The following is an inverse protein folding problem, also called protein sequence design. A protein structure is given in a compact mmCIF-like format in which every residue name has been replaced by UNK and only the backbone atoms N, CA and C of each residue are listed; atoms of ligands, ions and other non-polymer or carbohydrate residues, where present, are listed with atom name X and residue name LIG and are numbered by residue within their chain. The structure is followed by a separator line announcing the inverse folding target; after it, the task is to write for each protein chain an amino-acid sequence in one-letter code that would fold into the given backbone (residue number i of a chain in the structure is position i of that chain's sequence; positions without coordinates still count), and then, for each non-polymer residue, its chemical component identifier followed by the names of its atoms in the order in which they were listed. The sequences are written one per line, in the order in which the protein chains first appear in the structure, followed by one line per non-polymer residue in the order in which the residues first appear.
data_IF_108080639680
#
_entry.id   IF_108080639680
#
_cell.length_a   1.000
_cell.length_b   1.000
_cell.length_c   1.000
_cell.angle_alpha   90.00
_cell.angle_beta   90.00
_cell.angle_gamma   90.00
#
_symmetry.space_group_name_H-M   'P 1'
#
loop_
_entity.id
_entity.type
_entity.pdbx_description
1 polymer ?
#
# COMPACT_ATOMS: atom_id res chain seq x y z
N UNK A 1 -14.44 -3.15 13.11
CA UNK A 1 -13.92 -2.51 11.54
C UNK A 1 -15.58 -2.92 10.62
N UNK A 2 -15.04 -1.62 9.94
CA UNK A 2 -16.62 -1.46 8.79
C UNK A 2 -16.00 -2.47 7.92
N UNK A 3 -16.96 -2.77 6.96
CA UNK A 3 -16.91 -3.71 5.31
C UNK A 3 -16.05 -2.53 4.67
N UNK A 4 -17.12 -0.93 4.97
CA UNK A 4 -16.40 -0.23 3.54
C UNK A 4 -14.64 0.08 4.31
N UNK A 5 -14.00 0.30 5.03
CA UNK A 5 -12.81 0.40 5.86
C UNK A 5 -12.37 -0.59 5.09
N UNK A 6 -12.33 -1.99 5.19
CA UNK A 6 -11.78 -3.12 4.64
C UNK A 6 -11.43 -2.96 3.01
N UNK A 7 -12.67 -2.90 2.56
CA UNK A 7 -12.69 -2.56 1.10
C UNK A 7 -11.87 -1.94 0.32
N UNK A 8 -11.37 -0.11 1.08
CA UNK A 8 -11.12 0.48 0.60
C UNK A 8 -9.90 0.30 1.16
N UNK A 9 -8.99 -0.48 1.93
CA UNK A 9 -8.06 -0.75 2.09
C UNK A 9 -7.04 -1.91 1.26
N UNK A 10 -8.49 -2.87 0.57
CA UNK A 10 -7.51 -3.78 -0.01
C UNK A 10 -7.62 -3.07 -1.68
N UNK A 11 -8.72 -2.70 -1.70
CA UNK A 11 -8.84 -1.82 -3.22
C UNK A 11 -7.34 -0.68 -2.92
N UNK A 12 -7.02 -0.53 -2.67
CA UNK A 12 -5.93 0.69 -2.28
C UNK A 12 -3.90 -0.32 -2.11
N UNK A 13 -4.47 -1.25 -1.71
CA UNK A 13 -3.25 -2.34 -2.04
C UNK A 13 -2.80 -2.80 -2.77
N UNK A 14 -4.33 -3.07 -3.72
CA UNK A 14 -3.98 -4.00 -4.80
C UNK A 14 -3.57 -2.80 -5.63
N UNK A 15 -3.87 -1.28 -5.90
CA UNK A 15 -3.49 -0.45 -6.67
C UNK A 15 -2.33 -0.12 -6.66
N UNK A 16 -1.43 -0.27 -4.98
CA UNK A 16 0.22 0.16 -5.16
C UNK A 16 0.79 -1.17 -5.89
N UNK A 17 0.38 -2.35 -5.31
CA UNK A 17 0.71 -3.59 -5.58
C UNK A 17 0.68 -3.08 -7.49
N UNK A 18 0.16 -2.68 -7.89
CA UNK A 18 -0.01 -2.56 -9.61
C UNK A 18 1.15 -1.76 -9.84
N UNK A 19 1.24 -0.68 -8.84
CA UNK A 19 2.22 0.19 -9.21
C UNK A 19 3.61 0.18 -9.29
N UNK A 20 4.05 -0.74 -8.23
CA UNK A 20 4.93 -1.11 -7.72
C UNK A 20 5.56 -2.59 -8.87
N UNK A 21 4.55 -3.04 -9.35
CA UNK A 21 4.75 -4.02 -10.51
C UNK A 21 5.07 -3.36 -12.03
N UNK A 22 4.37 -2.04 -12.50
CA UNK A 22 5.03 -1.10 -13.41
C UNK A 22 5.64 -0.64 -12.96
N UNK A 23 5.90 0.49 -12.53
CA UNK A 23 7.49 1.10 -12.11
C UNK A 23 8.80 0.41 -11.69
N UNK A 24 8.46 -0.51 -10.84
CA UNK A 24 9.67 -0.99 -10.27
C UNK A 24 10.48 -2.28 -11.30
N UNK A 25 9.11 -2.69 -12.40
CA UNK A 25 9.00 -4.14 -12.78
C UNK A 25 9.22 -5.63 -12.33
N UNK A 26 8.45 -5.44 -11.20
CA UNK A 26 8.33 -6.49 -10.06
C UNK A 26 7.44 -7.16 -10.66
N UNK A 27 7.45 -8.84 -10.66
CA UNK A 27 6.52 -9.75 -10.11
C UNK A 27 5.33 -9.70 -9.24
N UNK A 28 4.30 -10.10 -9.55
CA UNK A 28 3.03 -9.40 -8.50
C UNK A 28 3.80 -10.09 -7.14
N UNK A 29 4.27 -11.28 -7.34
CA UNK A 29 4.22 -11.99 -6.10
C UNK A 29 5.27 -11.23 -5.35
N UNK A 30 6.83 -10.27 -6.20
CA UNK A 30 7.26 -9.79 -5.39
C UNK A 30 7.17 -8.46 -5.00
N UNK A 31 6.49 -7.61 -5.01
CA UNK A 31 5.52 -6.42 -5.44
C UNK A 31 4.70 -6.66 -4.06
N UNK A 32 3.93 -7.63 -3.97
CA UNK A 32 3.05 -8.18 -2.72
C UNK A 32 4.01 -8.22 -1.70
N UNK A 33 5.06 -9.51 -1.68
CA UNK A 33 5.94 -9.41 0.15
C UNK A 33 6.45 -8.47 0.30
N UNK A 34 6.72 -7.62 -1.08
CA UNK A 34 7.67 -6.05 -0.21
C UNK A 34 6.70 -5.13 -0.23
N UNK A 35 5.51 -4.88 -0.45
CA UNK A 35 4.72 -4.37 0.29
C UNK A 35 4.07 -4.90 1.65
N UNK A 36 3.55 -6.05 1.86
CA UNK A 36 2.77 -6.50 2.70
C UNK A 36 3.82 -6.31 4.02
N UNK A 37 4.94 -6.34 3.55
CA UNK A 37 6.31 -6.49 4.84
C UNK A 37 6.54 -5.11 5.64
N UNK A 38 6.12 -4.46 4.54
CA UNK A 38 6.51 -2.72 4.81
C UNK A 38 5.63 -2.27 6.08
N UNK A 39 6.36 -0.81 6.34
CA UNK A 39 5.66 -0.35 7.80
C UNK A 39 4.21 0.78 7.01
N UNK A 40 4.59 0.86 5.81
CA UNK A 40 3.53 1.60 5.36
C UNK A 40 2.50 0.85 5.31
N UNK A 41 2.59 -0.24 4.48
CA UNK A 41 1.21 -1.47 4.83
C UNK A 41 0.89 -1.37 6.24
N UNK A 42 1.39 -1.54 6.97
CA UNK A 42 1.19 -1.99 9.12
C UNK A 42 0.32 -0.35 8.87
N UNK A 43 0.72 0.75 8.75
CA UNK A 43 -0.50 1.91 8.69
C UNK A 43 -1.82 2.17 8.09
N UNK A 44 -1.57 1.39 6.83
CA UNK A 44 -3.15 1.28 6.16
C UNK A 44 -3.55 0.66 6.39
N UNK A 45 -3.37 -0.72 7.61
CA UNK A 45 -4.18 -1.50 7.29
C UNK A 45 -4.90 -1.05 8.95
N UNK A 46 -4.66 0.05 9.58
CA UNK A 46 -5.21 0.83 10.64
C UNK A 46 -6.07 1.82 10.74
N UNK A 47 -7.11 1.86 10.55
CA UNK A 47 -7.93 3.13 10.06
C UNK A 47 -7.46 3.89 10.84
N UNK A 48 -7.29 4.12 11.95
CA UNK A 48 -6.77 5.78 12.02
C UNK A 48 -6.05 6.37 12.08
N UNK A 49 -4.84 5.95 11.10
CA UNK A 49 -3.99 6.51 11.08
C UNK A 49 -4.52 7.34 9.28
N UNK A 50 -5.67 6.77 8.85
CA UNK A 50 -6.36 7.75 7.34
C UNK A 50 -5.44 7.27 6.75
N UNK A 51 -4.60 6.32 6.74
CA UNK A 51 -3.85 5.79 5.27
C UNK A 51 -4.62 5.78 4.10
N UNK A 52 -5.90 4.92 4.43
CA UNK A 52 -6.76 4.07 3.25
C UNK A 52 -7.60 5.17 2.54
N UNK A 53 -7.74 6.71 3.17
CA UNK A 53 -8.81 7.96 2.19
C UNK A 53 -7.43 8.39 1.66
N UNK A 54 -6.27 8.12 1.26
CA UNK A 54 -5.67 8.70 0.18
C UNK A 54 -5.50 7.95 -0.91
N UNK A 55 -4.69 8.76 -2.00
CA UNK A 55 -4.34 8.11 -3.16
C UNK A 55 -3.67 7.13 -3.09
N UNK A 56 -3.52 5.76 -4.31
CA UNK A 56 -2.45 5.11 -3.97
C UNK A 56 -0.71 5.56 -3.87
N UNK A 57 -1.06 6.87 -5.29
CA UNK A 57 0.17 7.70 -5.26
C UNK A 57 0.93 7.91 -4.03
N UNK A 58 0.31 8.59 -3.04
CA UNK A 58 0.48 8.77 -2.08
C UNK A 58 1.13 8.12 -1.43
N UNK A 59 0.30 6.53 -0.91
CA UNK A 59 1.08 5.46 -0.44
C UNK A 59 2.50 4.78 -0.81
N UNK A 60 2.42 5.12 -2.27
CA UNK A 60 3.55 4.32 -3.19
C UNK A 60 4.32 5.69 -2.51
N UNK A 61 4.25 7.04 -2.03
CA UNK A 61 5.48 7.80 -2.00
C UNK A 61 5.33 7.60 -0.59
N UNK A 62 4.66 7.22 0.46
CA UNK A 62 5.33 6.87 1.75
C UNK A 62 5.88 5.47 2.11
N UNK A 63 5.75 5.14 1.22
CA UNK A 63 6.42 3.29 0.68
C UNK A 63 7.70 3.08 0.90
N UNK A 64 8.01 4.98 -0.44
CA UNK A 64 9.51 5.12 -1.03
C UNK A 64 10.26 5.64 0.32
N UNK A 65 9.34 6.60 0.57
CA UNK A 65 10.46 7.25 2.07
C UNK A 65 10.90 6.43 2.83
N UNK A 66 9.96 5.40 3.47
CA UNK A 66 9.93 4.44 3.83
C UNK A 66 11.37 3.64 3.81
N UNK A 67 11.84 3.02 2.48
CA UNK A 67 12.65 2.70 1.62
C UNK A 67 14.21 3.29 1.47
N UNK A 68 13.93 4.32 1.89
CA UNK A 68 15.38 5.60 1.87
C UNK A 68 15.82 5.54 3.41
N UNK A 69 15.26 5.22 4.14
CA UNK A 69 15.86 5.15 5.57
C UNK A 69 16.67 4.12 5.25
#
# INVERSE_FOLDING_TARGET
MSGKENFMIESLTRDVVTLLMEEDGLSMRDAMDKFYSSRTFDALSQPETGLYIQSPAYVLDEYRQEKKL
#
